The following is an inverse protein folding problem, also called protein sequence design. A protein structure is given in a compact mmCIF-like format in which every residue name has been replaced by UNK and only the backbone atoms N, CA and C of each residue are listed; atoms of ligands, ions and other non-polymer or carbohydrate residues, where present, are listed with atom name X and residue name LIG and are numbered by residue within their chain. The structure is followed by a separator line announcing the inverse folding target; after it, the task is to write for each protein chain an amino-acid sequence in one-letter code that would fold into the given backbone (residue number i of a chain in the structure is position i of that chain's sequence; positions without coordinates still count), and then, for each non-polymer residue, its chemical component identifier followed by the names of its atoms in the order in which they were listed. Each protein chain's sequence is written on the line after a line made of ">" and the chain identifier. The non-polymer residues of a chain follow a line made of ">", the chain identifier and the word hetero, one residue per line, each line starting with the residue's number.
data_IF_439197422838
#
_entry.id   IF_439197422838
#
_cell.length_a   1.000
_cell.length_b   1.000
_cell.length_c   1.000
_cell.angle_alpha   90.00
_cell.angle_beta   90.00
_cell.angle_gamma   90.00
#
_symmetry.space_group_name_H-M   'P 1'
#
loop_
_entity.id
_entity.type
_entity.pdbx_description
1 polymer ?
#
# COMPACT_ATOMS: atom_id res chain seq x y z
N UNK A 1 -2.23 1.17 18.02
CA UNK A 1 -1.64 2.43 17.61
C UNK A 1 -1.64 2.52 16.22
N UNK A 2 -1.73 1.28 15.65
CA UNK A 2 -1.77 0.76 14.18
C UNK A 2 -2.76 1.43 13.03
N UNK A 3 -2.96 2.06 12.08
CA UNK A 3 -4.35 1.80 11.45
C UNK A 3 -4.32 0.91 10.13
N UNK A 4 -4.52 0.01 9.67
CA UNK A 4 -4.36 -0.86 8.43
C UNK A 4 -5.29 -0.51 7.69
N UNK A 5 -5.10 0.03 6.67
CA UNK A 5 -5.90 -0.06 5.05
C UNK A 5 -5.53 -1.20 3.82
N UNK A 6 -6.23 -2.01 3.75
CA UNK A 6 -6.30 -2.80 2.19
C UNK A 6 -7.18 -2.45 1.82
N UNK A 7 -7.14 -2.89 0.20
CA UNK A 7 -7.98 -2.73 -0.64
C UNK A 7 -7.46 -3.42 -1.55
N UNK A 8 -8.21 -4.19 -2.75
CA UNK A 8 -7.58 -4.25 -3.83
C UNK A 8 -6.55 -3.03 -4.86
N UNK A 9 -6.03 -3.44 -5.85
CA UNK A 9 -5.52 -2.00 -6.89
C UNK A 9 -6.08 -1.10 -6.73
N UNK A 10 -6.14 -0.19 -7.15
CA UNK A 10 -6.63 1.24 -7.69
C UNK A 10 -8.17 1.17 -7.07
N UNK A 11 -8.24 0.53 -5.98
CA UNK A 11 -9.44 0.56 -5.12
C UNK A 11 -9.86 2.60 -4.31
N UNK A 12 -8.21 3.04 -4.38
CA UNK A 12 -8.26 4.23 -3.88
C UNK A 12 -7.55 4.41 -2.35
N UNK A 13 -7.40 3.13 -1.93
CA UNK A 13 -7.05 3.31 -0.35
C UNK A 13 -5.56 4.26 -0.21
N UNK A 14 -4.87 4.59 -0.74
CA UNK A 14 -3.94 5.99 -0.67
C UNK A 14 -4.84 6.94 -0.24
N UNK A 15 -5.58 7.67 -1.43
CA UNK A 15 -6.25 8.69 -1.32
C UNK A 15 -7.16 8.58 0.09
N UNK A 16 -7.71 7.60 0.33
CA UNK A 16 -8.53 7.40 1.46
C UNK A 16 -7.68 7.81 2.88
N UNK A 17 -6.37 6.73 2.92
CA UNK A 17 -5.32 7.05 3.69
C UNK A 17 -5.10 8.58 4.04
N UNK A 18 -4.56 8.88 2.70
CA UNK A 18 -4.33 10.30 3.10
C UNK A 18 -5.67 11.78 3.89
N UNK A 19 -6.59 11.15 3.01
CA UNK A 19 -7.87 12.12 3.77
C UNK A 19 -8.31 11.67 5.40
N UNK A 20 -8.25 10.49 5.67
CA UNK A 20 -8.26 9.83 7.16
C UNK A 20 -7.32 10.75 7.23
N UNK A 21 -5.78 10.58 7.15
CA UNK A 21 -4.59 11.86 8.09
C UNK A 21 -4.94 12.86 8.34
N UNK A 22 -5.71 13.56 7.10
CA UNK A 22 -5.92 14.90 7.29
C UNK A 22 -7.08 15.44 8.35
N UNK A 23 -8.40 14.35 8.13
CA UNK A 23 -9.27 14.32 9.21
C UNK A 23 -8.82 14.15 10.88
N UNK A 24 -7.47 12.98 10.88
CA UNK A 24 -7.13 13.01 12.30
C UNK A 24 -6.31 14.03 12.52
N UNK A 25 -5.99 15.15 11.99
CA UNK A 25 -4.59 16.15 12.14
C UNK A 25 -5.75 17.06 12.86
N UNK A 26 -7.21 17.26 11.66
CA UNK A 26 -7.76 18.56 12.51
C UNK A 26 -8.41 18.39 13.60
N UNK A 27 -8.61 17.02 13.76
CA UNK A 27 -8.70 16.53 15.15
C UNK A 27 -7.99 17.01 16.33
N UNK A 28 -6.47 16.98 16.10
CA UNK A 28 -5.19 17.28 17.36
C UNK A 28 -4.33 16.18 16.90
N UNK A 29 -5.10 14.87 16.32
CA UNK A 29 -4.45 13.49 16.13
C UNK A 29 -3.25 13.29 15.16
N UNK A 30 -1.74 13.20 15.28
CA UNK A 30 -1.12 13.55 14.24
C UNK A 30 -0.31 12.14 13.68
N UNK A 31 -1.18 11.43 12.51
CA UNK A 31 -0.94 9.68 12.57
C UNK A 31 0.51 10.00 11.43
N UNK A 32 1.11 9.39 11.28
CA UNK A 32 2.25 9.02 10.31
C UNK A 32 1.23 7.85 9.27
N UNK A 33 1.73 8.37 8.07
CA UNK A 33 1.50 7.09 7.03
C UNK A 33 2.97 6.61 6.44
N UNK A 34 2.63 5.35 6.31
CA UNK A 34 3.53 4.90 5.78
C UNK A 34 3.21 3.65 4.40
N UNK A 35 3.79 3.75 3.50
CA UNK A 35 3.04 3.12 2.32
C UNK A 35 4.16 1.81 2.44
N UNK A 36 3.27 0.41 1.96
CA UNK A 36 3.82 -0.62 2.52
C UNK A 36 3.99 -1.08 1.04
N UNK A 37 4.20 -0.61 -0.14
CA UNK A 37 4.21 -0.42 -1.45
C UNK A 37 5.72 0.11 -1.64
N UNK A 38 6.26 0.91 -0.29
CA UNK A 38 7.83 1.66 -0.05
C UNK A 38 8.86 0.24 0.11
N UNK A 39 8.20 -0.71 0.26
CA UNK A 39 9.18 -2.10 0.89
C UNK A 39 9.10 -2.61 0.13
N UNK A 40 9.00 -2.93 -1.25
CA UNK A 40 9.03 -3.90 -2.17
C UNK A 40 10.76 -4.06 -2.47
N UNK A 41 10.96 -5.61 -2.13
CA UNK A 41 12.23 -5.98 -3.27
C UNK A 41 12.18 -5.51 -4.34
N UNK A 42 13.96 -5.62 -5.17
CA UNK A 42 14.37 -5.14 -5.99
C UNK A 42 13.39 -6.20 -6.81
N UNK A 43 13.36 -5.70 -8.55
CA UNK A 43 12.85 -6.99 -9.41
C UNK A 43 13.55 -8.29 -9.49
N UNK A 44 14.60 -8.36 -8.92
CA UNK A 44 15.34 -9.48 -9.19
C UNK A 44 15.16 -10.59 -7.78
N UNK A 45 14.65 -10.16 -6.69
CA UNK A 45 14.47 -10.58 -5.73
C UNK A 45 12.94 -10.80 -5.52
N UNK A 46 11.38 -10.54 -6.21
CA UNK A 46 10.25 -10.76 -6.57
C UNK A 46 10.14 -12.47 -6.42
N UNK A 47 9.77 -12.65 -6.24
CA UNK A 47 9.37 -13.91 -6.31
C UNK A 47 8.46 -14.40 -8.32
N UNK A 48 9.05 -15.80 -8.40
CA UNK A 48 7.93 -16.04 -9.53
C UNK A 48 6.56 -16.57 -9.36
N UNK A 49 6.08 -16.39 -10.17
CA UNK A 49 4.44 -17.02 -9.92
C UNK A 49 4.53 -18.59 -10.91
N UNK A 50 3.17 -18.76 -11.45
CA UNK A 50 3.41 -20.20 -11.53
C UNK A 50 2.95 -20.11 -12.88
N UNK A 51 2.64 -18.87 -14.15
CA UNK A 51 3.38 -18.94 -15.23
C UNK A 51 4.79 -18.22 -15.78
N UNK A 52 5.32 -18.23 -14.61
CA UNK A 52 7.09 -18.11 -14.66
C UNK A 52 7.52 -16.37 -14.49
N UNK A 53 6.47 -15.65 -14.24
CA UNK A 53 6.52 -14.01 -14.21
C UNK A 53 6.64 -13.44 -12.97
N UNK A 54 6.90 -12.70 -13.35
CA UNK A 54 7.49 -12.36 -11.57
C UNK A 54 5.71 -12.13 -10.89
N UNK A 55 5.58 -12.42 -9.54
CA UNK A 55 4.30 -11.73 -9.08
C UNK A 55 4.52 -10.77 -7.89
N UNK A 56 4.22 -9.41 -8.38
CA UNK A 56 4.57 -8.63 -7.39
C UNK A 56 2.71 -8.19 -7.08
N UNK A 57 1.97 -8.86 -6.61
CA UNK A 57 0.60 -9.01 -5.49
C UNK A 57 1.22 -10.09 -4.75
N UNK A 58 2.40 -10.91 -4.81
CA UNK A 58 2.58 -11.60 -3.54
C UNK A 58 2.93 -11.16 -2.40
N UNK A 59 2.52 -11.52 -1.09
CA UNK A 59 3.44 -11.04 -0.18
C UNK A 59 4.42 -11.39 -0.02
N UNK A 60 5.65 -12.14 -0.44
CA UNK A 60 6.86 -12.48 -0.54
C UNK A 60 7.47 -11.18 -1.66
N UNK A 61 7.02 -10.54 -2.59
CA UNK A 61 7.33 -9.31 -2.96
C UNK A 61 7.67 -8.19 -2.18
N UNK A 62 7.35 -8.27 -0.77
CA UNK A 62 7.28 -7.51 0.11
C UNK A 62 8.75 -7.80 0.77
N UNK A 63 9.70 -6.74 1.45
CA UNK A 63 10.16 -7.10 2.51
C UNK A 63 9.43 -7.01 3.37
N UNK A 64 9.39 -8.18 4.11
CA UNK A 64 8.41 -8.44 5.26
C UNK A 64 9.29 -7.72 6.63
N UNK A 65 10.49 -8.19 7.17
CA UNK A 65 11.38 -8.31 8.12
C UNK A 65 12.14 -6.73 8.15
N UNK A 66 12.31 -6.05 7.09
CA UNK A 66 12.62 -4.85 7.03
C UNK A 66 11.53 -3.53 7.28
N UNK A 67 10.20 -3.99 6.68
CA UNK A 67 9.04 -3.41 7.33
C UNK A 67 8.63 -3.89 8.63
N UNK A 68 8.56 -4.46 9.42
CA UNK A 68 8.55 -5.17 10.70
C UNK A 68 9.50 -4.51 11.15
N UNK A 69 10.62 -4.55 11.06
CA UNK A 69 11.97 -3.52 11.70
C UNK A 69 11.54 -2.16 11.83
N UNK A 70 11.47 -1.77 10.88
CA UNK A 70 10.56 -0.03 10.72
C UNK A 70 9.71 0.41 11.83
N UNK A 71 8.76 -0.57 11.61
CA UNK A 71 7.19 -0.66 12.30
C UNK A 71 7.80 -0.71 13.84
N UNK A 72 8.63 -1.53 14.50
CA UNK A 72 8.76 -1.98 15.57
C UNK A 72 9.70 -0.67 16.25
N UNK A 73 10.88 -0.09 15.44
CA UNK A 73 11.41 0.70 16.09
C UNK A 73 10.47 1.85 16.23
N UNK A 74 9.73 2.51 14.94
CA UNK A 74 9.01 3.85 15.07
C UNK A 74 8.15 3.38 16.65
N UNK A 75 6.90 1.90 16.33
CA UNK A 75 6.71 2.24 17.94
C UNK A 75 7.31 2.10 19.07
N UNK A 76 8.51 1.67 19.44
CA UNK A 76 9.17 2.00 20.53
C UNK A 76 10.03 3.84 20.50
N UNK A 77 9.74 3.97 19.75
CA UNK A 77 10.18 5.86 19.85
C UNK A 77 11.51 5.92 19.00
N UNK A 78 12.09 5.05 18.48
CA UNK A 78 13.49 5.40 17.80
C UNK A 78 12.90 6.11 16.62
N UNK A 79 13.90 6.73 15.94
CA UNK A 79 13.87 7.63 14.41
C UNK A 79 14.17 6.22 13.47
N UNK A 80 13.61 6.62 12.52
CA UNK A 80 13.78 5.25 11.39
C UNK A 80 13.52 6.43 9.46
N UNK A 81 14.63 6.30 9.18
CA UNK A 81 14.71 6.90 7.65
C UNK A 81 13.68 5.87 6.79
N UNK A 82 12.83 6.53 6.79
CA UNK A 82 11.56 5.79 6.16
C UNK A 82 12.35 5.39 4.46
N UNK A 83 12.14 4.50 3.60
CA UNK A 83 12.20 4.08 2.21
C UNK A 83 11.17 4.62 1.61
N UNK A 84 11.07 5.22 0.73
CA UNK A 84 10.06 5.12 -0.47
C UNK A 84 10.89 4.32 -1.76
N UNK A 85 9.67 3.42 -2.31
CA UNK A 85 10.02 2.94 -3.25
C UNK A 85 9.77 3.41 -4.67
N UNK A 86 11.57 3.62 -5.48
CA UNK A 86 11.46 3.98 -6.65
C UNK A 86 11.33 3.27 -7.63
N UNK A 87 10.06 3.21 -8.37
CA UNK A 87 9.28 2.62 -9.49
C UNK A 87 10.36 2.44 -10.79
N UNK A 88 11.15 4.02 -11.17
CA UNK A 88 12.21 3.93 -12.37
C UNK A 88 13.21 3.08 -11.85
N UNK A 89 13.77 3.68 -11.09
CA UNK A 89 15.13 2.95 -10.26
C UNK A 89 14.95 1.83 -9.68
N UNK A 90 13.62 0.96 -9.39
CA UNK A 90 13.68 -0.24 -8.90
C UNK A 90 14.05 -0.97 -8.15
N UNK A 91 14.25 0.47 -6.88
CA UNK A 91 14.66 0.28 -5.20
C UNK A 91 14.47 1.29 -4.65
N UNK A 92 14.69 1.23 -3.55
CA UNK A 92 14.33 1.79 -2.09
C UNK A 92 15.60 3.24 -2.42
N UNK A 93 14.96 4.20 -1.83
CA UNK A 93 15.10 5.58 -1.47
C UNK A 93 14.94 6.16 -0.58
N UNK A 94 16.05 7.07 0.15
CA UNK A 94 16.03 6.96 1.94
C UNK A 94 16.19 8.61 1.46
N UNK A 95 15.97 9.17 2.78
CA UNK A 95 16.22 10.72 3.06
C UNK A 95 14.73 11.30 4.00
N UNK A 96 13.70 10.45 4.40
CA UNK A 96 12.66 10.40 5.10
C UNK A 96 12.86 10.14 6.79
N UNK A 97 13.63 10.89 7.49
CA UNK A 97 13.58 10.52 9.23
C UNK A 97 12.05 11.10 9.62
N UNK A 98 11.75 9.86 10.27
CA UNK A 98 10.84 10.39 11.02
C UNK A 98 10.80 9.08 12.54
N UNK A 99 10.10 10.08 13.62
CA UNK A 99 10.32 9.61 15.04
C UNK A 99 9.18 9.92 15.36
N UNK A 100 8.43 8.71 15.95
CA UNK A 100 7.23 9.04 16.87
C UNK A 100 6.59 9.78 18.08
N UNK A 101 5.78 10.20 18.44
CA UNK A 101 5.57 10.93 20.10
C UNK A 101 4.84 9.48 20.73
N UNK A 102 4.63 9.83 21.78
CA UNK A 102 4.26 8.61 22.53
C UNK A 102 2.69 8.03 21.88
N UNK A 103 1.73 9.37 21.88
CA UNK A 103 0.63 8.80 21.35
C UNK A 103 0.29 9.10 19.98
N UNK A 104 1.28 9.16 18.93
CA UNK A 104 0.95 8.78 17.25
C UNK A 104 0.41 7.64 17.15
N UNK A 105 -0.60 7.86 16.23
CA UNK A 105 -1.20 6.72 15.49
C UNK A 105 0.12 6.39 14.18
N UNK A 106 0.20 5.27 13.70
CA UNK A 106 0.63 4.42 12.53
C UNK A 106 -0.89 4.50 11.41
N UNK A 107 -0.89 5.02 10.12
CA UNK A 107 -1.53 4.64 9.15
C UNK A 107 -0.75 3.84 8.22
N UNK A 108 -0.88 2.32 8.09
CA UNK A 108 -0.48 1.79 6.84
C UNK A 108 -1.47 1.59 5.92
N UNK A 109 -0.85 1.49 4.59
CA UNK A 109 -1.90 1.27 3.37
C UNK A 109 -1.26 0.36 2.35
N UNK A 110 -2.04 -0.47 1.62
CA UNK A 110 -1.05 -1.27 0.83
C UNK A 110 -2.24 -2.25 0.11
N UNK A 111 -2.20 -3.29 -0.77
CA UNK A 111 -2.82 -4.37 -0.65
C UNK A 111 -2.67 -5.25 0.39
N UNK A 112 -1.94 -6.01 0.85
CA UNK A 112 -1.13 -6.77 2.17
C UNK A 112 -1.17 -6.22 3.40
N UNK A 113 -2.14 -4.96 3.59
CA UNK A 113 -1.92 -4.10 5.28
C UNK A 113 -2.86 -4.73 6.06
N UNK A 114 -3.28 -5.86 5.46
CA UNK A 114 -4.31 -6.17 6.38
C UNK A 114 -3.76 -7.80 6.82
N UNK A 115 -3.42 -8.24 6.32
CA UNK A 115 -2.25 -9.70 6.33
C UNK A 115 -1.34 -9.87 7.53
N UNK A 116 -1.76 -10.54 8.37
CA UNK A 116 -1.53 -11.19 9.91
C UNK A 116 0.28 -11.16 9.66
N UNK A 117 0.87 -11.86 8.76
CA UNK A 117 2.33 -12.25 8.71
C UNK A 117 3.16 -10.60 8.59
N UNK A 118 2.31 -9.74 8.05
CA UNK A 118 3.44 -8.69 7.62
C UNK A 118 3.41 -7.50 9.07
N UNK A 119 2.55 -7.99 10.15
CA UNK A 119 2.65 -7.05 11.43
C UNK A 119 2.43 -8.54 12.49
N UNK A 120 2.34 -9.45 12.41
CA UNK A 120 2.43 -10.19 13.40
C UNK A 120 3.28 -10.30 14.63
N UNK A 121 4.29 -9.43 14.52
CA UNK A 121 4.80 -8.45 15.80
C UNK A 121 4.37 -7.91 16.78
N UNK A 122 3.14 -7.11 16.43
CA UNK A 122 1.87 -6.18 16.95
C UNK A 122 0.82 -6.97 17.48
N UNK A 123 0.62 -6.68 19.04
CA UNK A 123 -0.77 -7.24 19.27
C UNK A 123 -1.98 -6.95 18.44
N UNK A 124 -2.73 -7.48 18.65
CA UNK A 124 -4.37 -7.25 17.38
C UNK A 124 -5.07 -6.25 18.29
N UNK A 125 -4.99 -6.08 19.58
CA UNK A 125 -5.75 -5.13 20.50
C UNK A 125 -5.23 -4.03 19.93
N UNK A 126 -3.50 -3.50 19.27
CA UNK A 126 -3.39 -2.30 18.98
C UNK A 126 -3.67 -2.27 17.15
N UNK A 127 -4.33 -2.66 16.36
CA UNK A 127 -4.62 -2.83 14.81
C UNK A 127 -5.91 -2.55 14.89
N UNK A 128 -6.11 -1.49 14.10
CA UNK A 128 -7.78 -1.02 13.56
C UNK A 128 -7.36 -1.49 12.26
N UNK A 129 -8.65 -2.03 11.92
CA UNK A 129 -8.48 -2.79 10.43
C UNK A 129 -9.88 -1.84 9.37
N UNK A 130 -9.48 -1.42 8.27
CA UNK A 130 -10.24 -0.97 7.37
C UNK A 130 -9.93 -1.44 6.22
N UNK A 131 -10.90 -1.71 5.63
CA UNK A 131 -10.95 -2.67 3.77
C UNK A 131 -12.05 -1.51 2.88
N UNK A 132 -11.65 -1.54 2.03
CA UNK A 132 -11.79 -0.39 0.85
C UNK A 132 -11.87 -1.02 -0.31
N UNK A 133 -13.01 -1.22 -0.57
CA UNK A 133 -13.47 -1.56 -2.36
C UNK A 133 -14.19 -0.51 -2.88
N UNK A 134 -13.87 -0.11 -4.12
CA UNK A 134 -15.37 0.76 -4.81
C UNK A 134 -16.16 0.17 -5.27
N UNK A 135 -17.12 0.77 -5.01
CA UNK A 135 -18.87 0.15 -5.46
C UNK A 135 -18.92 0.95 -6.62
N UNK A 136 -19.12 0.02 -7.88
CA UNK A 136 -19.91 0.83 -8.84
C UNK A 136 -21.19 1.44 -8.97
N UNK A 137 -20.89 3.15 -9.39
CA UNK A 137 -22.19 3.82 -9.28
C UNK A 137 -22.82 4.42 -10.70
N UNK A 138 -22.22 3.58 -11.85
CA UNK A 138 -21.92 4.32 -13.16
C UNK A 138 -22.33 2.90 -13.92
N UNK A 139 -23.65 3.00 -14.26
CA UNK A 139 -23.86 2.12 -15.64
C UNK A 139 -23.81 2.59 -16.90
N UNK A 140 -23.04 1.85 -18.06
CA UNK A 140 -23.00 1.55 -19.66
C UNK A 140 -24.47 2.28 -20.18
N UNK A 141 -25.22 1.54 -19.86
CA UNK A 141 -27.15 2.06 -20.10
C UNK A 141 -27.72 1.40 -18.62
N UNK A 142 -28.88 1.94 -19.05
CA UNK A 142 -30.24 1.56 -18.03
C UNK A 142 -29.94 0.02 -17.80
N UNK A 143 -29.52 -1.23 -17.80
CA UNK A 143 -28.70 -2.50 -17.90
C UNK A 143 -27.76 -2.85 -17.69
N UNK A 144 -27.09 -2.12 -17.88
CA UNK A 144 -25.37 -2.68 -17.88
C UNK A 144 -24.31 -1.92 -17.02
N UNK A 145 -24.44 -2.30 -15.79
CA UNK A 145 -23.22 -1.95 -14.82
C UNK A 145 -21.89 -2.09 -15.55
N UNK A 146 -21.05 -1.30 -15.01
CA UNK A 146 -19.44 -0.67 -15.37
C UNK A 146 -18.76 -1.93 -14.52
N UNK A 147 -18.24 -3.08 -15.35
CA UNK A 147 -17.31 -3.74 -14.37
C UNK A 147 -16.40 -3.13 -13.49
N UNK A 148 -16.54 -3.53 -12.20
CA UNK A 148 -15.54 -3.15 -11.12
C UNK A 148 -14.30 -3.48 -11.35
N UNK A 149 -13.78 -5.06 -11.55
CA UNK A 149 -12.77 -5.09 -13.09
C UNK A 149 -11.99 -4.37 -13.86
N UNK A 150 -12.71 -3.89 -14.61
CA UNK A 150 -12.77 -2.97 -15.41
C UNK A 150 -12.11 -2.00 -15.20
N UNK A 151 -12.71 -1.37 -14.45
CA UNK A 151 -13.04 0.34 -13.70
C UNK A 151 -11.56 0.22 -12.96
N UNK A 152 -11.28 -0.57 -12.26
CA UNK A 152 -9.68 -1.02 -11.44
C UNK A 152 -8.59 -1.06 -12.50
N UNK A 153 -8.75 -1.94 -13.66
CA UNK A 153 -7.92 -1.94 -14.73
C UNK A 153 -7.49 -0.76 -15.29
N UNK A 154 -8.52 -0.05 -15.75
CA UNK A 154 -8.45 1.19 -16.19
C UNK A 154 -8.30 1.81 -15.51
N UNK A 155 -8.23 2.01 -13.75
CA UNK A 155 -7.74 3.10 -13.19
C UNK A 155 -6.22 2.76 -12.92
N UNK A 156 -5.86 1.47 -12.79
CA UNK A 156 -4.56 0.94 -12.93
C UNK A 156 -3.64 1.52 -14.34
N UNK A 157 -3.82 1.46 -15.24
CA UNK A 157 -2.99 1.72 -16.70
C UNK A 157 -2.92 3.27 -16.44
N UNK A 158 -3.83 4.10 -16.04
CA UNK A 158 -3.60 5.90 -16.22
C UNK A 158 -2.44 5.80 -14.66
N UNK A 159 -2.73 5.43 -13.45
CA UNK A 159 -1.49 5.65 -12.44
C UNK A 159 -0.41 4.77 -13.17
N UNK A 160 -0.17 3.65 -13.42
CA UNK A 160 1.39 2.91 -13.67
C UNK A 160 1.71 3.87 -15.09
N UNK A 161 1.29 4.54 -15.66
CA UNK A 161 1.56 4.84 -17.06
C UNK A 161 1.99 6.29 -16.32
N UNK A 162 1.34 7.29 -15.35
CA UNK A 162 1.88 8.83 -14.50
C UNK A 162 2.95 8.45 -13.37
N UNK A 163 2.43 7.76 -13.07
CA UNK A 163 3.35 7.81 -11.39
C UNK A 163 3.99 6.53 -11.73
N UNK A 164 4.29 5.35 -12.37
CA UNK A 164 5.36 4.27 -12.34
C UNK A 164 6.27 4.34 -13.40
N UNK A 165 6.06 5.35 -14.51
CA UNK A 165 6.30 4.99 -16.02
C UNK A 165 5.94 3.64 -17.18
N UNK A 166 5.32 3.02 -16.56
CA UNK A 166 4.86 1.29 -17.15
C UNK A 166 3.80 1.62 -18.53
N UNK A 167 4.09 1.48 -19.39
CA UNK A 167 3.52 1.30 -20.88
C UNK A 167 2.27 0.38 -20.29
N UNK A 168 1.00 0.90 -21.38
CA UNK A 168 0.06 0.02 -21.00
C UNK A 168 -0.10 -1.76 -21.22
N UNK A 169 0.74 -2.23 -21.86
CA UNK A 169 0.94 -3.55 -22.39
C UNK A 169 1.95 -3.77 -21.08
N UNK A 170 2.18 -3.56 -20.34
CA UNK A 170 3.03 -4.28 -19.44
C UNK A 170 1.95 -4.12 -17.92
N UNK A 171 1.24 -3.38 -17.66
CA UNK A 171 0.13 -2.91 -16.91
C UNK A 171 -0.48 -3.96 -16.87
N UNK A 172 -0.87 -4.45 -18.28
CA UNK A 172 -2.21 -5.66 -18.92
C UNK A 172 -2.05 -6.72 -18.66
N UNK A 173 -0.08 -7.04 -18.54
CA UNK A 173 0.31 -8.53 -18.85
C UNK A 173 0.56 -9.09 -16.87
N UNK A 174 0.48 -7.89 -15.76
CA UNK A 174 0.63 -8.01 -14.92
C UNK A 174 -1.13 -7.94 -13.90
N UNK A 175 -2.73 -7.93 -14.68
CA UNK A 175 -3.49 -8.19 -14.33
C UNK A 175 -3.60 -9.30 -14.31
N UNK A 176 -4.44 -10.48 -13.17
CA UNK A 176 -4.72 -11.18 -12.73
C UNK A 176 -6.16 -11.56 -13.44
#
# INVERSE_FOLDING_TARGET
>A
KLICIAGPSSSGKTTFANRLRIELLSRGIRPIRVSIDDYYKTKEEIPLGSDGERDFEALDALDIDYFQQDILSLISGEEVDLPRFDFTLGHRVFGRKVKLSKDQPIIIEGIHALNEQLTNSIPKSDKFKIFISPQAQINIDDHNPVSLTDLRLLRRIVRDQKFRHSPAEETFSMWP
#
